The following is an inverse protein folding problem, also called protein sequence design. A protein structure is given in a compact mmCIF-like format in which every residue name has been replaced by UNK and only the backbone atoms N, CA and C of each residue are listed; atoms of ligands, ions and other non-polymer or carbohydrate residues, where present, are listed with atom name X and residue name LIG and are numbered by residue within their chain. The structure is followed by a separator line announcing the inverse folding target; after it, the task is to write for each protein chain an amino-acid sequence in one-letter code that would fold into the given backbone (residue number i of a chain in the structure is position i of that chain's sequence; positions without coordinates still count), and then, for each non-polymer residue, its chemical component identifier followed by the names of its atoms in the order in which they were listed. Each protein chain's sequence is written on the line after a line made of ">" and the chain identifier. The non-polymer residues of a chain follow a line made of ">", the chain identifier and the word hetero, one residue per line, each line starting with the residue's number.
data_IF_486169351684
#
_entry.id   IF_486169351684
#
_cell.length_a   1.000
_cell.length_b   1.000
_cell.length_c   1.000
_cell.angle_alpha   90.00
_cell.angle_beta   90.00
_cell.angle_gamma   90.00
#
_symmetry.space_group_name_H-M   'P 1'
#
loop_
_entity.id
_entity.type
_entity.pdbx_description
1 polymer ?
#
# COMPACT_ATOMS: atom_id res chain seq x y z
N UNK A 1 -9.84 4.52 7.03
CA UNK A 1 -10.21 5.59 8.11
C UNK A 1 -10.08 5.52 9.36
N UNK A 2 -9.66 6.28 10.13
CA UNK A 2 -9.88 6.30 11.81
C UNK A 2 -9.56 7.72 12.31
N UNK A 3 -10.56 7.84 13.48
CA UNK A 3 -10.38 9.11 14.00
C UNK A 3 -12.14 9.77 14.01
N UNK A 4 -13.02 8.52 14.01
CA UNK A 4 -14.29 9.11 13.93
C UNK A 4 -15.01 9.16 15.16
N UNK A 5 -16.34 9.60 15.46
CA UNK A 5 -16.42 10.38 17.06
C UNK A 5 -16.66 9.18 17.83
N UNK A 6 -16.85 8.12 16.99
CA UNK A 6 -16.74 6.88 17.87
C UNK A 6 -15.87 5.72 17.80
N UNK A 7 -14.98 6.09 17.34
CA UNK A 7 -13.67 5.18 17.53
C UNK A 7 -13.59 5.18 19.00
N UNK A 8 -12.54 3.65 19.06
CA UNK A 8 -11.59 3.82 20.19
C UNK A 8 -10.33 2.79 19.92
N UNK A 9 -9.45 3.83 20.26
CA UNK A 9 -8.44 3.05 20.42
C UNK A 9 -8.32 1.15 20.25
N UNK A 10 -8.96 0.83 21.03
CA UNK A 10 -9.04 -0.43 20.94
C UNK A 10 -9.67 -1.82 19.53
N UNK A 11 -11.03 -0.41 18.99
CA UNK A 11 -11.36 -0.85 17.78
C UNK A 11 -10.52 -0.97 16.87
N UNK A 12 -9.56 0.52 16.40
CA UNK A 12 -8.92 0.49 15.64
C UNK A 12 -7.96 -0.12 15.56
N UNK A 13 -6.87 -0.88 16.37
CA UNK A 13 -6.10 -1.79 16.15
C UNK A 13 -6.70 -2.67 16.06
N UNK A 14 -7.83 -3.66 15.83
CA UNK A 14 -7.97 -4.51 14.99
C UNK A 14 -8.04 -4.76 13.70
N UNK A 15 -7.98 -3.07 12.88
CA UNK A 15 -8.29 -3.02 11.37
C UNK A 15 -6.69 -3.89 10.61
N UNK A 16 -5.60 -4.03 11.54
CA UNK A 16 -4.56 -4.70 10.61
C UNK A 16 -4.60 -5.90 10.39
N UNK A 17 -5.48 -6.70 11.44
CA UNK A 17 -5.87 -8.19 11.32
C UNK A 17 -6.69 -8.52 10.40
N UNK A 18 -7.91 -7.61 9.78
CA UNK A 18 -9.01 -7.61 9.00
C UNK A 18 -8.51 -7.13 7.56
N UNK A 19 -7.50 -6.92 7.45
CA UNK A 19 -6.88 -5.83 6.57
C UNK A 19 -5.83 -6.94 5.52
N UNK A 20 -5.14 -7.97 7.05
CA UNK A 20 -4.77 -9.10 6.07
C UNK A 20 -5.19 -10.16 5.95
N UNK A 21 -6.94 -10.46 6.50
CA UNK A 21 -7.81 -11.77 6.10
C UNK A 21 -7.82 -11.39 4.98
N UNK A 22 -8.68 -10.36 4.72
CA UNK A 22 -9.14 -10.11 3.23
C UNK A 22 -7.74 -9.70 1.89
N UNK A 23 -6.69 -10.11 2.28
CA UNK A 23 -5.86 -10.20 1.10
C UNK A 23 -5.44 -8.89 0.63
N UNK A 24 -5.43 -7.78 1.13
CA UNK A 24 -5.14 -6.10 1.22
C UNK A 24 -3.72 -6.45 0.57
N UNK A 25 -3.29 -5.80 -0.65
CA UNK A 25 -1.70 -5.81 -1.18
C UNK A 25 -1.27 -4.26 -0.52
N UNK A 26 -2.21 -3.05 -0.09
CA UNK A 26 -1.46 -1.64 -0.04
C UNK A 26 -2.28 -0.86 1.10
N UNK A 27 -1.93 -0.51 1.91
CA UNK A 27 -3.05 0.15 2.90
C UNK A 27 -2.91 1.67 3.16
N UNK A 28 -3.60 2.55 3.04
CA UNK A 28 -3.77 4.02 3.27
C UNK A 28 -4.81 4.03 4.24
N UNK A 29 -3.95 4.63 5.66
CA UNK A 29 -4.56 5.31 6.66
C UNK A 29 -4.46 6.25 6.94
N UNK A 30 -6.27 7.12 6.34
CA UNK A 30 -6.65 8.41 6.15
C UNK A 30 -7.35 9.18 7.90
N UNK A 31 -7.26 10.09 8.29
CA UNK A 31 -7.71 10.72 9.45
C UNK A 31 -9.80 10.72 8.45
N UNK A 32 -10.29 10.76 9.77
CA UNK A 32 -11.96 11.28 9.62
C UNK A 32 -11.63 12.82 9.01
N UNK A 33 -11.80 13.08 8.55
CA UNK A 33 -11.63 14.88 8.00
C UNK A 33 -13.24 15.65 7.79
N UNK A 34 -14.18 16.12 8.68
CA UNK A 34 -15.39 16.92 7.91
C UNK A 34 -15.39 18.18 6.93
N UNK A 35 -15.65 17.42 5.98
CA UNK A 35 -15.21 18.85 5.13
C UNK A 35 -16.34 19.29 4.77
N UNK A 36 -16.36 20.99 4.46
CA UNK A 36 -17.59 22.26 4.41
C UNK A 36 -18.78 21.67 3.21
N UNK A 37 -20.11 21.75 4.16
CA UNK A 37 -21.01 21.25 3.06
C UNK A 37 -21.22 19.62 3.04
N UNK A 38 -20.85 18.60 3.57
CA UNK A 38 -20.83 17.88 4.49
C UNK A 38 -21.61 17.75 5.29
N UNK A 39 -22.38 16.62 5.10
CA UNK A 39 -23.13 16.31 6.61
C UNK A 39 -22.55 15.90 7.83
N UNK A 40 -21.40 15.54 7.62
CA UNK A 40 -20.21 15.44 9.10
C UNK A 40 -19.59 16.23 9.26
N UNK A 41 -19.66 17.77 8.69
CA UNK A 41 -19.29 18.74 9.24
C UNK A 41 -20.26 19.44 10.10
N UNK A 42 -21.72 19.53 9.41
CA UNK A 42 -22.72 19.88 10.16
C UNK A 42 -22.67 19.25 11.71
N UNK A 43 -22.72 17.99 11.54
CA UNK A 43 -22.45 16.80 13.08
C UNK A 43 -21.24 17.47 13.87
N UNK A 44 -20.10 17.51 13.17
CA UNK A 44 -19.03 17.37 14.18
C UNK A 44 -18.83 19.21 14.63
N UNK A 45 -19.58 19.97 13.46
CA UNK A 45 -20.39 21.40 14.22
C UNK A 45 -20.82 21.54 15.09
N UNK A 46 -22.02 20.79 15.39
CA UNK A 46 -22.90 20.65 16.12
C UNK A 46 -22.86 20.03 17.47
N UNK A 47 -21.88 19.10 17.36
CA UNK A 47 -21.15 18.03 18.77
C UNK A 47 -19.69 18.92 19.24
N UNK A 48 -19.49 20.26 19.00
CA UNK A 48 -18.35 20.79 19.39
C UNK A 48 -16.97 19.87 19.03
N UNK A 49 -16.94 19.19 17.83
CA UNK A 49 -15.66 18.41 18.06
C UNK A 49 -14.84 19.22 16.70
N UNK A 50 -15.33 20.27 15.97
CA UNK A 50 -14.20 20.90 15.22
C UNK A 50 -13.42 22.03 16.13
N UNK A 51 -12.06 22.52 15.87
CA UNK A 51 -11.79 23.50 16.40
C UNK A 51 -12.40 24.79 16.92
N UNK A 52 -12.06 25.24 17.65
CA UNK A 52 -12.24 26.99 18.13
C UNK A 52 -12.30 28.16 16.81
N UNK A 53 -10.95 27.80 16.34
CA UNK A 53 -10.63 28.48 14.72
C UNK A 53 -10.57 27.52 13.86
N UNK A 54 -11.01 27.41 12.89
CA UNK A 54 -10.64 25.95 11.66
C UNK A 54 -9.66 27.09 10.92
N UNK A 55 -9.05 26.09 10.62
CA UNK A 55 -7.46 26.49 9.59
C UNK A 55 -8.21 25.19 8.46
N UNK A 56 -8.62 25.71 7.38
CA UNK A 56 -8.39 25.44 6.08
C UNK A 56 -7.44 24.63 5.46
N UNK A 57 -6.29 25.01 5.67
CA UNK A 57 -5.16 24.19 5.06
C UNK A 57 -4.82 23.60 5.85
N UNK A 58 -5.17 23.00 7.03
CA UNK A 58 -5.11 21.93 8.13
C UNK A 58 -6.18 20.68 8.05
N UNK A 59 -6.98 20.70 6.83
CA UNK A 59 -8.28 20.18 6.46
C UNK A 59 -7.68 19.07 5.89
N UNK A 60 -6.70 18.12 6.07
CA UNK A 60 -6.35 17.41 5.47
C UNK A 60 -6.24 15.77 5.59
N UNK A 61 -6.01 15.05 4.93
CA UNK A 61 -6.42 13.16 5.20
C UNK A 61 -5.52 12.37 6.28
N UNK A 62 -3.86 13.64 6.01
CA UNK A 62 -2.77 13.08 6.61
C UNK A 62 -2.94 13.32 8.51
N UNK A 63 -3.52 14.32 8.37
CA UNK A 63 -3.57 14.68 10.29
C UNK A 63 -5.05 14.70 11.03
N UNK A 64 -4.93 14.09 11.97
CA UNK A 64 -6.07 14.40 12.70
C UNK A 64 -6.84 15.57 13.21
N UNK A 65 -7.59 16.01 12.18
CA UNK A 65 -8.31 17.69 12.46
C UNK A 65 -9.54 17.92 13.71
N UNK A 66 -10.20 16.95 13.73
CA UNK A 66 -11.13 16.81 15.02
C UNK A 66 -10.17 16.83 16.13
N UNK A 67 -11.42 17.44 17.27
CA UNK A 67 -11.44 17.55 18.58
C UNK A 67 -11.63 16.08 19.17
N UNK A 68 -11.72 15.07 18.76
CA UNK A 68 -12.15 13.75 18.87
C UNK A 68 -12.28 13.20 20.47
N UNK A 69 -13.53 12.93 21.17
CA UNK A 69 -13.43 13.12 22.58
C UNK A 69 -13.29 12.35 23.33
N UNK A 70 -12.24 10.82 23.29
CA UNK A 70 -11.94 10.06 23.75
C UNK A 70 -10.23 9.73 23.27
N UNK A 71 -9.59 10.18 22.32
CA UNK A 71 -8.56 10.62 21.46
C UNK A 71 -7.98 11.90 21.49
N UNK A 72 -6.44 11.99 22.29
CA UNK A 72 -5.79 13.21 21.55
C UNK A 72 -5.46 12.78 19.74
N UNK A 73 -4.82 13.77 19.35
CA UNK A 73 -4.15 14.08 17.88
C UNK A 73 -2.97 12.78 18.15
N UNK A 74 -2.32 13.24 18.98
CA UNK A 74 -1.11 12.01 18.89
C UNK A 74 -1.12 10.95 19.24
N UNK A 75 -2.21 10.38 20.26
CA UNK A 75 -2.90 9.02 20.60
C UNK A 75 -3.05 8.57 18.80
N UNK A 76 -3.90 9.40 17.83
CA UNK A 76 -4.45 9.02 16.82
C UNK A 76 -3.24 8.65 15.57
N UNK A 77 -2.24 9.27 15.60
CA UNK A 77 -0.92 9.64 15.17
C UNK A 77 -0.22 8.03 15.84
N UNK A 78 -0.20 8.04 17.02
CA UNK A 78 0.30 6.76 16.75
C UNK A 78 -0.03 5.64 16.89
N UNK A 79 -1.72 5.55 16.83
CA UNK A 79 -2.32 4.46 16.19
C UNK A 79 -2.09 4.14 14.72
N UNK A 80 -2.10 5.21 13.79
CA UNK A 80 -2.01 5.13 12.64
C UNK A 80 -0.98 4.52 12.85
N UNK A 81 0.40 4.99 12.97
CA UNK A 81 1.78 4.46 12.47
C UNK A 81 1.58 2.67 12.83
N UNK A 82 0.94 2.50 13.73
CA UNK A 82 0.83 1.27 14.61
C UNK A 82 0.32 0.00 13.66
N UNK A 83 -0.62 0.85 13.02
CA UNK A 83 -2.03 0.07 11.96
C UNK A 83 -0.58 -0.29 10.83
N UNK A 84 -0.17 0.99 10.32
CA UNK A 84 0.78 0.23 9.19
C UNK A 84 1.85 -0.55 9.54
N UNK A 85 2.57 -0.30 10.72
CA UNK A 85 3.65 -1.09 11.18
C UNK A 85 3.26 -2.48 11.06
N UNK A 86 2.21 -2.60 11.93
CA UNK A 86 1.57 -4.22 12.69
C UNK A 86 1.29 -4.74 10.91
N UNK A 87 0.36 -3.99 9.95
CA UNK A 87 0.07 -4.55 8.60
C UNK A 87 1.54 -5.51 8.06
N UNK A 88 2.11 -3.94 7.51
CA UNK A 88 3.23 -4.43 6.65
C UNK A 88 4.68 -5.30 7.02
N UNK A 89 4.18 -5.11 8.21
CA UNK A 89 5.54 -6.45 9.48
C UNK A 89 5.13 -7.51 9.76
N UNK A 90 3.95 -7.82 8.96
CA UNK A 90 2.97 -9.05 9.80
C UNK A 90 3.63 -9.99 9.01
N UNK A 91 3.73 -11.12 9.31
CA UNK A 91 4.21 -12.73 8.52
C UNK A 91 3.53 -13.12 7.55
N UNK A 92 2.01 -12.64 7.48
CA UNK A 92 1.26 -12.92 6.48
C UNK A 92 0.74 -12.20 5.60
N UNK A 93 1.25 -10.98 6.17
CA UNK A 93 1.39 -9.96 4.27
C UNK A 93 2.45 -10.36 3.81
N UNK A 94 3.47 -10.90 4.21
CA UNK A 94 4.72 -10.97 3.56
C UNK A 94 4.24 -12.58 2.63
N UNK A 95 3.76 -13.51 3.39
CA UNK A 95 3.48 -14.59 3.12
C UNK A 95 2.20 -14.58 1.47
N UNK A 96 1.63 -13.39 1.60
CA UNK A 96 0.84 -12.88 0.92
C UNK A 96 1.28 -12.08 -0.12
N UNK A 97 2.12 -11.44 -0.15
CA UNK A 97 3.39 -10.66 -1.56
C UNK A 97 4.01 -11.83 -2.14
N UNK A 98 4.75 -13.10 -1.17
CA UNK A 98 5.80 -13.98 -1.87
C UNK A 98 5.11 -14.88 -2.42
N UNK A 99 3.69 -15.29 -2.17
CA UNK A 99 2.52 -15.91 -3.04
C UNK A 99 2.30 -15.70 -4.42
N UNK A 100 1.80 -13.95 -4.06
CA UNK A 100 1.64 -12.69 -5.38
C UNK A 100 2.44 -12.76 -6.23
N UNK A 101 3.76 -12.78 -6.09
CA UNK A 101 4.89 -12.75 -6.81
C UNK A 101 5.78 -13.93 -7.56
N UNK A 102 4.88 -14.85 -6.45
CA UNK A 102 5.47 -16.06 -7.26
C UNK A 102 4.37 -16.46 -8.81
N UNK A 103 3.13 -16.25 -8.31
CA UNK A 103 2.14 -16.37 -9.37
C UNK A 103 2.51 -15.59 -10.92
N UNK A 104 2.64 -13.81 -10.00
CA UNK A 104 2.92 -12.80 -11.28
C UNK A 104 4.40 -12.47 -11.28
N UNK A 105 5.68 -12.96 -11.50
CA UNK A 105 6.63 -12.41 -11.78
C UNK A 105 6.78 -11.36 -12.03
N UNK A 106 5.83 -10.52 -12.70
CA UNK A 106 6.61 -9.06 -13.14
C UNK A 106 6.01 -8.42 -11.53
N UNK A 107 5.38 -8.57 -11.00
CA UNK A 107 5.20 -7.71 -9.64
C UNK A 107 6.46 -7.61 -8.66
N UNK A 108 6.98 -8.28 -8.80
CA UNK A 108 8.27 -8.97 -7.84
C UNK A 108 8.95 -7.02 -7.76
N UNK A 109 9.22 -6.39 -8.46
CA UNK A 109 10.12 -5.06 -8.92
C UNK A 109 9.34 -4.24 -8.54
N UNK A 110 7.91 -3.89 -9.00
CA UNK A 110 7.28 -2.96 -8.08
C UNK A 110 6.97 -2.79 -6.37
N UNK A 111 7.18 -4.34 -6.20
CA UNK A 111 6.51 -4.52 -4.62
C UNK A 111 8.06 -3.97 -4.19
N UNK A 112 9.19 -4.44 -4.70
CA UNK A 112 10.78 -4.37 -4.32
C UNK A 112 10.62 -2.48 -3.57
N UNK A 113 9.96 -1.53 -5.31
CA UNK A 113 10.47 -0.22 -4.91
C UNK A 113 9.41 0.33 -3.84
N UNK A 114 8.47 -0.34 -4.01
CA UNK A 114 7.26 0.49 -2.55
C UNK A 114 7.73 -0.32 -1.50
N UNK A 115 8.51 -1.11 -1.05
CA UNK A 115 9.18 -1.51 0.03
C UNK A 115 10.34 -0.77 0.52
N UNK A 116 10.64 -0.08 -0.52
CA UNK A 116 12.02 1.04 -0.35
C UNK A 116 11.38 2.15 -0.49
N UNK A 117 10.49 2.89 -0.81
CA UNK A 117 9.97 3.95 -0.93
C UNK A 117 9.34 3.84 0.60
N UNK A 118 8.48 2.88 1.34
CA UNK A 118 8.01 2.89 2.89
C UNK A 118 9.42 3.28 3.48
N UNK A 119 10.41 2.70 3.31
CA UNK A 119 11.78 2.36 4.09
C UNK A 119 12.32 3.81 4.17
N UNK A 120 12.33 4.46 3.04
CA UNK A 120 13.10 5.48 2.41
C UNK A 120 12.07 6.65 3.31
N UNK A 121 10.48 6.92 3.86
CA UNK A 121 10.03 7.85 4.44
C UNK A 121 10.19 7.30 5.69
N UNK A 122 10.76 6.25 6.29
CA UNK A 122 10.58 6.28 7.77
C UNK A 122 9.70 5.50 8.14
N UNK A 123 9.06 4.63 7.80
CA UNK A 123 7.79 3.93 7.84
C UNK A 123 8.83 2.86 8.82
N UNK A 124 9.60 1.98 8.56
CA UNK A 124 10.21 1.36 9.16
C UNK A 124 11.53 1.57 10.28
N UNK A 125 11.53 3.13 10.67
CA UNK A 125 12.79 3.67 11.29
C UNK A 125 13.18 3.17 12.62
N UNK A 126 12.01 2.83 13.16
CA UNK A 126 11.98 1.72 14.60
C UNK A 126 11.99 0.40 14.41
N UNK A 127 12.11 -0.21 12.98
CA UNK A 127 12.67 -1.66 13.04
C UNK A 127 13.33 -2.27 12.09
N UNK A 128 14.02 -1.39 11.27
CA UNK A 128 15.03 -1.32 10.22
C UNK A 128 15.50 -2.62 10.08
N UNK A 129 16.06 -3.41 10.97
CA UNK A 129 16.39 -4.85 11.05
C UNK A 129 15.62 -5.62 10.19
N UNK A 130 13.93 -5.65 10.85
CA UNK A 130 13.09 -6.76 10.84
C UNK A 130 13.19 -6.46 9.20
N UNK A 131 12.70 -5.09 8.69
CA UNK A 131 12.77 -4.90 7.27
C UNK A 131 13.63 -5.63 6.18
N UNK A 132 15.22 -5.13 6.36
CA UNK A 132 15.88 -5.71 6.14
C UNK A 132 16.04 -7.65 5.73
N UNK A 133 15.76 -8.39 6.86
CA UNK A 133 15.50 -9.48 7.03
C UNK A 133 13.86 -9.87 5.98
N UNK A 134 12.68 -9.15 6.17
CA UNK A 134 11.55 -9.21 5.57
C UNK A 134 12.43 -9.48 4.02
N UNK A 135 12.97 -8.09 3.37
CA UNK A 135 13.15 -8.37 2.04
C UNK A 135 14.41 -9.36 1.42
N UNK A 136 15.28 -9.65 2.08
CA UNK A 136 16.40 -10.87 2.10
C UNK A 136 15.50 -12.62 1.88
N UNK A 137 14.43 -12.63 2.95
CA UNK A 137 13.72 -13.96 2.44
C UNK A 137 12.88 -13.75 1.29
N UNK A 138 12.44 -12.22 1.03
CA UNK A 138 11.56 -12.15 -0.22
C UNK A 138 12.41 -12.36 -1.40
N UNK A 139 13.51 -12.04 -1.38
CA UNK A 139 14.61 -12.16 -2.62
C UNK A 139 14.99 -13.65 -2.86
N UNK A 140 16.17 -14.07 -1.31
CA UNK A 140 16.54 -15.56 -0.84
C UNK A 140 15.76 -16.65 -1.88
N UNK A 141 14.15 -16.97 -1.81
CA UNK A 141 13.18 -18.06 -1.96
C UNK A 141 13.37 -17.59 -3.79
N UNK A 142 13.98 -17.13 -4.61
CA UNK A 142 14.23 -16.73 -5.95
C UNK A 142 15.50 -17.96 -6.26
N UNK A 143 16.60 -17.78 -5.58
CA UNK A 143 17.80 -18.72 -6.02
C UNK A 143 17.59 -20.75 -5.96
N UNK A 144 16.36 -20.56 -5.10
CA UNK A 144 16.15 -22.39 -5.19
C UNK A 144 14.95 -22.94 -6.11
N UNK A 145 14.30 -21.88 -6.99
CA UNK A 145 12.92 -22.10 -7.99
C UNK A 145 13.46 -22.04 -9.48
N UNK A 146 15.35 -21.52 -9.90
CA UNK A 146 15.93 -21.43 -11.06
C UNK A 146 16.49 -23.16 -11.44
N UNK A 147 16.21 -23.93 -10.54
CA UNK A 147 16.98 -25.08 -10.51
C UNK A 147 16.19 -26.15 -11.01
N UNK A 148 14.69 -25.86 -10.89
CA UNK A 148 14.14 -27.04 -11.65
C UNK A 148 13.42 -26.77 -12.78
N UNK A 149 12.85 -25.70 -13.35
CA UNK A 149 12.46 -25.77 -14.51
C UNK A 149 12.82 -25.58 -15.88
N UNK A 150 14.60 -25.91 -15.33
CA UNK A 150 15.33 -26.22 -16.36
C UNK A 150 15.56 -28.04 -16.88
N UNK A 151 15.12 -28.58 -15.92
CA UNK A 151 14.90 -30.39 -16.07
C UNK A 151 13.51 -30.59 -16.78
N UNK A 152 12.57 -29.92 -17.15
CA UNK A 152 11.94 -30.53 -17.72
C UNK A 152 11.28 -29.94 -19.44
N UNK A 153 12.40 -29.48 -19.89
CA UNK A 153 12.69 -29.08 -21.23
C UNK A 153 13.09 -30.43 -21.64
N UNK A 154 13.04 -31.32 -21.54
CA UNK A 154 13.69 -32.75 -22.32
C UNK A 154 12.93 -33.50 -22.56
N UNK A 155 11.76 -33.69 -23.09
CA UNK A 155 10.83 -34.88 -23.45
C UNK A 155 9.23 -34.03 -23.84
N UNK A 156 9.20 -34.44 -25.04
CA UNK A 156 7.70 -34.21 -26.17
C UNK A 156 7.87 -33.22 -27.25
N UNK A 157 8.78 -33.71 -28.34
CA UNK A 157 8.73 -33.69 -29.78
C UNK A 157 7.41 -34.04 -30.14
N UNK A 158 6.37 -33.97 -30.37
CA UNK A 158 4.94 -33.66 -31.16
C UNK A 158 4.56 -32.74 -31.89
N UNK A 159 5.18 -33.27 -33.25
CA UNK A 159 4.84 -32.77 -34.47
C UNK A 159 3.08 -31.99 -34.63
N UNK A 160 3.06 -31.12 -34.93
CA UNK A 160 1.38 -30.54 -35.15
C UNK A 160 1.76 -29.94 -36.50
N UNK A 161 1.57 -29.89 -37.74
CA UNK A 161 1.56 -28.68 -38.86
C UNK A 161 0.97 -27.98 -39.61
N UNK A 162 1.09 -27.17 -40.19
CA UNK A 162 0.55 -26.13 -40.95
C UNK A 162 -0.62 -25.35 -40.27
N UNK A 163 -0.46 -24.02 -40.70
CA UNK A 163 -0.69 -23.36 -41.95
C UNK A 163 -0.55 -21.94 -41.99
N UNK A 164 0.39 -21.16 -43.27
CA UNK A 164 0.86 -19.81 -42.99
C UNK A 164 -0.58 -19.29 -43.50
N UNK A 165 -0.35 -18.06 -42.90
CA UNK A 165 -1.00 -16.84 -43.63
C UNK A 165 -0.06 -15.71 -44.20
N UNK A 166 0.40 -15.26 -44.81
CA UNK A 166 1.44 -14.12 -44.89
C UNK A 166 0.10 -13.01 -44.90
N UNK A 167 -0.20 -11.93 -44.19
CA UNK A 167 -0.72 -10.37 -44.44
C UNK A 167 0.31 -9.37 -44.34
N UNK A 168 1.04 -8.83 -45.54
CA UNK A 168 1.69 -7.34 -45.12
C UNK A 168 0.75 -6.42 -44.76
N UNK A 169 1.23 -5.55 -44.07
CA UNK A 169 0.24 -4.38 -43.72
C UNK A 169 0.72 -3.43 -43.38
N UNK A 170 1.63 -2.18 -43.36
CA UNK A 170 1.57 -0.47 -43.60
C UNK A 170 2.11 -0.19 -41.73
N UNK A 171 3.00 0.04 -42.15
CA UNK A 171 3.22 1.49 -40.45
C UNK A 171 2.35 2.61 -40.75
N UNK A 172 2.28 3.59 -39.77
CA UNK A 172 1.89 4.57 -39.64
C UNK A 172 2.55 4.86 -37.53
N UNK A 173 3.29 5.24 -37.07
CA UNK A 173 3.79 7.05 -37.61
C UNK A 173 3.10 7.48 -36.03
N UNK A 174 4.50 8.31 -35.23
CA UNK A 174 4.58 8.80 -34.12
C UNK A 174 3.72 8.48 -33.11
N UNK A 175 4.26 8.58 -31.70
CA UNK A 175 3.96 8.14 -30.21
C UNK A 175 4.72 9.55 -30.00
N UNK A 176 3.89 10.70 -29.25
CA UNK A 176 4.13 11.97 -28.88
C UNK A 176 4.66 11.83 -27.47
N UNK A 177 6.18 12.10 -26.94
CA UNK A 177 6.60 12.25 -25.16
C UNK A 177 5.47 12.99 -24.86
N UNK A 178 5.09 12.22 -23.84
CA UNK A 178 4.11 12.64 -22.51
C UNK A 178 5.59 13.07 -21.27
N UNK A 179 5.51 14.36 -21.46
CA UNK A 179 6.56 14.99 -20.23
C UNK A 179 5.96 14.94 -19.25
N UNK A 180 5.60 13.68 -18.44
CA UNK A 180 5.23 13.66 -16.80
C UNK A 180 6.12 14.80 -15.87
N UNK A 181 6.04 15.55 -15.69
CA UNK A 181 6.74 16.70 -14.39
C UNK A 181 5.46 15.59 -12.96
N UNK A 182 6.46 14.47 -12.42
CA UNK A 182 5.84 13.86 -11.51
C UNK A 182 6.21 15.36 -10.43
N UNK A 183 5.51 15.50 -9.58
CA UNK A 183 5.38 16.36 -8.35
C UNK A 183 6.03 15.42 -7.16
N UNK A 184 6.68 15.78 -6.62
CA UNK A 184 7.33 14.60 -5.30
C UNK A 184 6.16 14.82 -4.39
N UNK A 185 5.11 13.63 -4.12
CA UNK A 185 4.55 13.22 -3.24
C UNK A 185 5.92 12.96 -2.31
N UNK A 186 5.75 13.95 -1.12
CA UNK A 186 6.37 14.12 0.09
C UNK A 186 5.66 13.11 0.95
N UNK A 187 6.09 12.24 1.93
CA UNK A 187 5.62 11.23 2.65
C UNK A 187 5.73 11.96 4.17
N UNK A 188 4.45 12.27 4.58
CA UNK A 188 4.59 13.06 5.91
C UNK A 188 4.31 11.65 6.75
N UNK A 189 5.31 11.26 7.45
CA UNK A 189 5.06 10.60 8.85
C UNK A 189 4.86 11.04 10.01
#
# INVERSE_FOLDING_TARGET
>A
MIGLPDDTEGRILTYPQQMLEYGFDEIRVCFATPFPGTRFFEEAKQSGLLPDKIDWSAMTTEAPYLNHPTLSKQQLLKVQKEIILQFYMSRRYLEHVVDKTTRFPKLKQPWVEYLEFLSSNGVFRERETDYTVLIEALVKNNSEQKTDTDKNSLFGGRRIGKMGLCVKGKGCGNGDKFNGRGSPLKAYF
#
